data_IF_974961435125
#
_entry.id   IF_974961435125
#
_cell.length_a   1.000
_cell.length_b   1.000
_cell.length_c   1.000
_cell.angle_alpha   90.00
_cell.angle_beta   90.00
_cell.angle_gamma   90.00
#
_symmetry.space_group_name_H-M   'P 1'
#
loop_
_entity.id
_entity.type
_entity.pdbx_description
1 polymer ?
#
# COMPACT_ATOMS: atom_id res chain seq x y z
N UNK A 1 17.74 -21.47 -1.32
CA UNK A 1 16.42 -21.21 -1.04
C UNK A 1 15.32 -22.57 -0.27
N UNK A 2 15.46 -24.07 -0.68
CA UNK A 2 15.09 -24.88 -0.12
C UNK A 2 15.85 -25.91 1.23
N UNK A 3 17.25 -25.11 0.76
CA UNK A 3 17.82 -25.66 2.01
C UNK A 3 17.95 -24.71 3.44
N UNK A 4 17.63 -23.86 3.02
CA UNK A 4 17.16 -22.67 3.87
C UNK A 4 16.19 -22.84 5.12
N UNK A 5 14.99 -23.46 4.65
CA UNK A 5 13.78 -23.94 4.71
C UNK A 5 13.91 -25.42 5.42
N UNK A 6 14.69 -25.95 4.81
CA UNK A 6 14.72 -27.32 5.71
C UNK A 6 15.81 -27.20 6.96
N UNK A 7 16.21 -26.29 6.84
CA UNK A 7 17.66 -25.87 8.05
C UNK A 7 16.60 -25.76 9.20
N UNK A 8 16.44 -24.42 8.52
CA UNK A 8 15.36 -23.87 9.88
C UNK A 8 13.78 -24.57 10.63
N UNK A 9 13.33 -25.45 9.89
CA UNK A 9 12.70 -26.19 10.38
C UNK A 9 13.33 -27.92 11.20
N UNK A 10 14.22 -28.06 10.65
CA UNK A 10 15.08 -29.08 11.78
C UNK A 10 15.61 -28.59 12.62
N UNK A 11 15.92 -26.88 12.98
CA UNK A 11 16.81 -26.75 13.96
C UNK A 11 16.17 -25.83 14.93
N UNK A 12 14.28 -25.82 14.50
CA UNK A 12 13.10 -25.98 15.75
C UNK A 12 12.42 -27.16 16.00
N UNK A 13 13.19 -28.19 15.47
CA UNK A 13 12.84 -30.22 15.47
C UNK A 13 11.34 -29.90 15.33
N UNK A 14 10.65 -29.08 14.22
CA UNK A 14 9.42 -29.42 13.45
C UNK A 14 9.13 -30.35 12.42
N UNK A 15 10.45 -30.86 11.96
CA UNK A 15 10.53 -32.30 11.65
C UNK A 15 9.79 -33.36 12.00
N UNK A 16 10.81 -33.50 13.32
CA UNK A 16 10.20 -34.57 14.29
C UNK A 16 9.29 -34.40 14.81
N UNK A 17 8.32 -33.53 15.18
CA UNK A 17 7.18 -33.62 15.37
C UNK A 17 5.57 -33.68 14.40
N UNK A 18 6.23 -33.20 12.98
CA UNK A 18 5.24 -33.29 12.46
C UNK A 18 5.47 -34.88 11.94
N UNK A 19 6.64 -35.22 12.18
CA UNK A 19 7.08 -37.41 11.57
C UNK A 19 5.89 -37.73 13.20
N UNK A 20 5.88 -37.36 14.16
CA UNK A 20 5.05 -37.72 15.24
C UNK A 20 4.01 -37.79 15.56
N UNK A 21 3.06 -36.13 14.86
CA UNK A 21 1.99 -36.00 14.63
C UNK A 21 1.29 -37.03 13.71
N UNK A 22 1.57 -36.86 12.49
CA UNK A 22 1.48 -38.28 11.48
C UNK A 22 0.84 -39.53 12.17
N UNK A 23 2.04 -39.71 12.46
CA UNK A 23 2.18 -41.00 13.30
C UNK A 23 0.76 -41.50 14.21
N UNK A 24 0.52 -40.75 15.31
CA UNK A 24 -0.30 -40.34 15.88
C UNK A 24 -1.40 -40.60 15.15
N UNK A 25 -1.86 -39.59 14.30
CA UNK A 25 -3.39 -39.54 13.19
C UNK A 25 -3.40 -40.81 12.68
N UNK A 26 -2.33 -41.36 12.15
CA UNK A 26 -2.51 -42.63 11.43
C UNK A 26 -2.50 -43.63 12.28
N UNK A 27 -2.41 -43.87 13.44
CA UNK A 27 -2.96 -45.04 14.46
C UNK A 27 -3.91 -44.29 14.72
N UNK A 28 -4.73 -43.52 14.89
CA UNK A 28 -5.91 -43.33 15.12
C UNK A 28 -6.95 -43.99 13.38
N UNK A 29 -6.81 -43.40 12.56
CA UNK A 29 -7.63 -43.73 11.23
C UNK A 29 -7.47 -45.18 10.93
N UNK A 30 -6.42 -46.10 11.89
CA UNK A 30 -6.46 -47.43 11.75
C UNK A 30 -7.13 -48.18 12.36
N UNK A 31 -7.33 -47.48 14.13
CA UNK A 31 -8.30 -48.23 15.26
C UNK A 31 -9.61 -47.68 14.74
N UNK A 32 -10.03 -46.51 14.10
CA UNK A 32 -11.48 -46.26 13.96
C UNK A 32 -11.80 -46.55 12.19
N UNK A 33 -10.92 -46.96 11.40
CA UNK A 33 -11.31 -46.45 9.87
C UNK A 33 -11.56 -45.33 8.91
N UNK A 34 -11.43 -44.38 9.97
CA UNK A 34 -12.03 -43.01 9.58
C UNK A 34 -10.58 -42.03 8.99
N UNK A 35 -10.97 -41.87 7.75
CA UNK A 35 -9.39 -40.85 7.38
C UNK A 35 -9.59 -39.51 7.66
N UNK A 36 -8.58 -39.00 8.18
CA UNK A 36 -8.65 -37.76 8.46
C UNK A 36 -7.38 -36.63 7.91
N UNK A 37 -7.32 -36.64 6.54
CA UNK A 37 -6.05 -35.61 5.91
C UNK A 37 -6.18 -34.28 6.40
N UNK A 38 -7.45 -33.29 6.56
CA UNK A 38 -6.97 -32.48 6.97
C UNK A 38 -6.39 -32.12 8.44
N UNK A 39 -6.24 -33.15 9.33
CA UNK A 39 -5.82 -32.99 10.38
C UNK A 39 -4.77 -33.58 10.75
N UNK A 40 -4.46 -34.62 9.32
CA UNK A 40 -3.21 -35.53 9.35
C UNK A 40 -1.97 -34.03 8.47
N UNK A 41 -2.35 -33.50 7.36
CA UNK A 41 -1.45 -32.17 6.70
C UNK A 41 -1.65 -30.92 7.22
N UNK A 42 -2.82 -30.38 7.57
CA UNK A 42 -3.12 -29.02 7.49
C UNK A 42 -2.48 -28.83 9.23
N UNK A 43 -3.41 -29.74 10.22
CA UNK A 43 -3.14 -29.76 11.54
C UNK A 43 -1.80 -29.65 12.49
N UNK A 44 -0.41 -30.02 11.36
CA UNK A 44 0.88 -30.54 12.27
C UNK A 44 1.54 -29.33 12.03
N UNK A 45 2.51 -29.31 13.38
CA UNK A 45 3.20 -28.07 13.63
C UNK A 45 3.99 -27.14 12.73
N UNK A 46 4.02 -27.80 11.77
CA UNK A 46 4.99 -26.62 11.00
C UNK A 46 4.18 -26.07 10.11
N UNK A 47 3.06 -27.10 9.66
CA UNK A 47 2.04 -26.13 8.97
C UNK A 47 1.14 -24.80 9.54
N UNK A 48 1.17 -24.90 11.06
CA UNK A 48 0.35 -24.34 11.96
C UNK A 48 1.19 -22.98 12.11
N UNK A 49 2.65 -23.11 12.39
CA UNK A 49 3.72 -22.10 12.41
C UNK A 49 3.45 -21.36 11.20
N UNK A 50 3.72 -21.87 10.13
CA UNK A 50 3.39 -21.32 9.17
C UNK A 50 1.99 -20.36 8.63
N UNK A 51 1.00 -20.90 8.79
CA UNK A 51 -0.15 -20.27 9.21
C UNK A 51 -0.06 -19.15 9.94
N UNK A 52 0.22 -19.57 11.25
CA UNK A 52 0.32 -18.36 12.32
C UNK A 52 1.45 -17.20 11.47
N UNK A 53 2.52 -17.27 11.71
CA UNK A 53 3.90 -16.37 10.70
C UNK A 53 2.49 -15.62 9.40
N UNK A 54 1.75 -16.26 8.74
CA UNK A 54 1.44 -15.30 7.35
C UNK A 54 0.18 -14.83 7.71
N UNK A 55 -0.69 -15.41 9.13
CA UNK A 55 -1.70 -14.49 9.78
C UNK A 55 -0.83 -12.91 10.19
N UNK A 56 0.01 -12.95 10.67
CA UNK A 56 0.85 -12.41 11.77
C UNK A 56 1.15 -10.78 10.49
N UNK A 57 1.95 -11.44 9.57
CA UNK A 57 2.41 -10.76 8.26
C UNK A 57 1.63 -10.03 7.60
N UNK A 58 0.56 -10.89 7.63
CA UNK A 58 -0.78 -9.97 6.76
C UNK A 58 -1.21 -9.22 7.50
N UNK A 59 -1.84 -9.26 8.84
CA UNK A 59 -2.21 -8.08 9.66
C UNK A 59 -1.66 -6.95 10.10
N UNK A 60 0.37 -6.97 10.00
CA UNK A 60 0.86 -6.18 10.09
C UNK A 60 0.98 -5.26 8.60
N UNK A 61 1.16 -6.20 7.27
CA UNK A 61 1.26 -5.69 6.37
C UNK A 61 -0.29 -4.67 5.58
N UNK A 62 -2.09 -5.36 5.98
CA UNK A 62 -3.14 -4.41 6.45
C UNK A 62 -2.79 -3.10 7.54
N UNK A 63 -1.92 -3.31 8.40
CA UNK A 63 -1.77 -1.86 9.22
C UNK A 63 -1.11 -0.75 8.51
N UNK A 64 0.06 -1.51 8.34
CA UNK A 64 1.34 -0.82 7.24
C UNK A 64 0.47 -0.04 6.23
N UNK A 65 0.06 -0.29 5.06
CA UNK A 65 -1.08 -0.11 4.31
C UNK A 65 -1.77 0.84 4.61
N UNK A 66 -2.82 0.22 5.83
CA UNK A 66 -3.54 1.59 6.45
C UNK A 66 -3.19 2.76 6.64
N UNK A 67 -2.01 2.46 7.43
CA UNK A 67 -1.18 3.77 7.89
C UNK A 67 -0.54 4.73 6.87
N UNK A 68 -0.08 3.78 6.13
CA UNK A 68 0.33 4.86 5.21
C UNK A 68 -0.67 5.53 3.70
N UNK A 69 -1.85 4.89 4.08
CA UNK A 69 -2.73 5.50 3.10
C UNK A 69 -3.57 6.70 3.41
N UNK A 70 -3.48 6.76 5.14
CA UNK A 70 -4.58 7.52 5.99
C UNK A 70 -3.27 8.55 6.58
N UNK A 71 -2.07 8.59 6.56
CA UNK A 71 -1.18 9.32 7.16
C UNK A 71 -0.15 9.87 6.48
N UNK A 72 0.20 9.40 5.93
CA UNK A 72 1.26 9.29 5.12
C UNK A 72 1.42 10.38 3.53
N UNK A 73 0.00 9.40 2.96
CA UNK A 73 -0.64 10.06 1.69
C UNK A 73 -1.07 11.76 1.63
N UNK A 74 -1.89 12.21 2.79
CA UNK A 74 -2.05 13.02 2.80
C UNK A 74 -1.19 14.06 2.76
N UNK A 75 -0.18 14.00 3.50
CA UNK A 75 0.94 14.84 4.02
C UNK A 75 1.71 14.87 3.00
N UNK A 76 2.12 14.14 1.73
CA UNK A 76 2.68 13.96 0.72
C UNK A 76 1.97 14.81 -0.32
N UNK A 77 1.06 14.72 -0.35
CA UNK A 77 -0.15 15.46 -1.52
C UNK A 77 -0.21 17.02 -0.97
N UNK A 78 -0.24 17.05 0.34
CA UNK A 78 -0.19 18.63 0.84
C UNK A 78 1.13 19.07 0.75
N UNK A 79 2.18 18.39 0.68
CA UNK A 79 3.15 18.92 0.26
C UNK A 79 3.52 19.72 -1.56
N UNK A 80 3.43 18.24 -1.70
CA UNK A 80 3.20 18.44 -3.55
C UNK A 80 2.20 19.72 -3.97
N UNK A 81 1.42 19.60 -3.48
CA UNK A 81 0.39 20.87 -3.34
C UNK A 81 1.02 21.94 -3.21
N UNK A 82 1.90 22.12 -2.46
CA UNK A 82 2.38 23.67 -1.88
C UNK A 82 3.91 23.85 -2.66
N UNK A 83 4.49 22.64 -3.04
CA UNK A 83 5.73 22.76 -4.33
C UNK A 83 5.32 23.22 -5.88
N UNK A 84 3.67 22.81 -6.18
CA UNK A 84 3.20 22.96 -7.30
C UNK A 84 2.51 24.82 -6.96
N UNK A 85 2.29 25.06 -5.76
CA UNK A 85 1.63 26.38 -5.84
C UNK A 85 2.95 27.05 -6.13
N UNK A 86 3.59 27.26 -5.20
CA UNK A 86 5.03 28.00 -5.43
C UNK A 86 5.61 28.60 -6.58
N UNK A 87 5.43 27.23 -7.29
CA UNK A 87 5.94 26.71 -8.57
C UNK A 87 5.20 27.80 -9.68
N UNK A 88 3.81 27.84 -9.59
CA UNK A 88 2.75 28.25 -10.40
C UNK A 88 3.02 30.03 -9.62
N UNK A 89 3.53 30.59 -9.26
CA UNK A 89 3.78 31.95 -8.19
C UNK A 89 4.52 32.16 -9.48
N UNK A 90 5.84 31.45 -8.86
CA UNK A 90 6.91 31.92 -10.20
C UNK A 90 7.00 31.68 -11.39
N UNK A 91 6.03 30.80 -11.76
CA UNK A 91 5.73 30.87 -13.45
C UNK A 91 4.92 32.25 -13.65
N UNK A 92 4.13 32.79 -12.64
CA UNK A 92 3.36 33.89 -13.17
C UNK A 92 4.11 35.08 -12.83
N UNK A 93 4.79 34.87 -12.07
CA UNK A 93 5.74 36.30 -11.32
C UNK A 93 6.72 36.15 -13.13
N UNK A 94 7.57 35.24 -13.88
CA UNK A 94 8.19 35.52 -14.77
C UNK A 94 7.47 35.90 -16.43
N UNK A 95 6.42 35.41 -16.93
CA UNK A 95 5.60 35.09 -17.67
C UNK A 95 4.38 35.50 -17.91
N UNK A 96 3.69 37.01 -16.76
CA UNK A 96 2.72 37.29 -16.42
C UNK A 96 1.53 36.58 -16.71
N UNK A 97 1.46 35.17 -16.38
CA UNK A 97 0.39 34.31 -16.68
C UNK A 97 0.29 33.31 -15.81
N UNK A 98 -0.76 32.76 -15.77
CA UNK A 98 -0.34 31.17 -15.33
C UNK A 98 -0.51 30.14 -16.40
N UNK A 99 0.12 29.09 -16.27
CA UNK A 99 -0.02 27.80 -17.36
C UNK A 99 -1.73 27.23 -17.51
N UNK A 100 -2.15 27.02 -18.96
CA UNK A 100 -3.46 26.27 -18.52
C UNK A 100 -3.60 25.01 -18.44
N UNK A 101 -3.08 24.39 -18.22
CA UNK A 101 -2.90 22.84 -18.08
C UNK A 101 -1.46 22.20 -16.97
N UNK A 102 -2.20 21.57 -15.47
CA UNK A 102 -0.89 21.34 -15.00
C UNK A 102 0.20 20.52 -15.89
N UNK A 103 0.37 19.65 -17.23
CA UNK A 103 1.45 19.36 -17.50
C UNK A 103 2.20 20.33 -17.75
N UNK A 104 2.03 21.78 -18.54
CA UNK A 104 2.32 22.45 -18.69
C UNK A 104 3.90 22.95 -18.01
N UNK A 105 3.26 22.95 -16.51
CA UNK A 105 3.94 23.09 -15.21
C UNK A 105 5.16 22.53 -14.96
N UNK A 106 4.59 21.07 -15.09
CA UNK A 106 5.44 20.05 -15.12
C UNK A 106 6.54 20.14 -15.95
N UNK A 107 6.32 20.22 -17.72
CA UNK A 107 6.93 19.62 -18.75
C UNK A 107 7.97 18.77 -18.93
N UNK A 108 9.58 19.17 -19.48
CA UNK A 108 9.77 17.59 -19.82
C UNK A 108 10.74 17.12 -18.18
N UNK A 109 10.42 17.74 -17.36
CA UNK A 109 11.80 17.98 -15.53
C UNK A 109 11.12 16.12 -15.34
N UNK A 110 12.22 15.86 -15.14
CA UNK A 110 12.01 14.11 -14.42
C UNK A 110 11.89 14.35 -12.77
N UNK A 111 12.05 15.28 -12.42
CA UNK A 111 11.85 15.20 -11.10
C UNK A 111 10.33 16.03 -10.70
N UNK A 112 9.58 16.29 -11.91
CA UNK A 112 8.43 16.86 -11.57
C UNK A 112 6.77 15.62 -11.82
N UNK A 113 7.67 14.85 -12.42
CA UNK A 113 6.75 13.43 -13.48
C UNK A 113 5.66 13.21 -12.45
N UNK A 114 6.25 13.48 -11.11
CA UNK A 114 5.06 12.35 -9.80
C UNK A 114 4.46 13.89 -9.81
N UNK A 115 3.76 14.38 -10.23
CA UNK A 115 3.01 15.74 -9.95
C UNK A 115 1.97 15.45 -10.77
N UNK A 116 1.70 14.37 -11.73
CA UNK A 116 0.75 13.78 -12.53
C UNK A 116 -0.35 13.69 -11.63
N UNK A 117 0.20 13.09 -10.53
CA UNK A 117 -0.68 12.42 -9.54
C UNK A 117 -0.46 12.35 -7.81
N UNK A 118 -1.72 12.39 -7.28
CA UNK A 118 -1.18 12.65 -5.93
C UNK A 118 -1.16 11.17 -5.16
N UNK A 119 -1.05 11.25 -4.09
CA UNK A 119 -0.19 9.92 -3.11
C UNK A 119 -0.94 8.39 -3.11
N UNK A 120 -2.47 8.97 -3.83
CA UNK A 120 -2.76 7.60 -4.48
C UNK A 120 -3.47 7.45 -5.31
N UNK A 121 -2.13 8.17 -6.39
CA UNK A 121 -2.01 7.46 -7.66
C UNK A 121 -3.61 8.02 -8.26
N UNK A 122 -4.06 9.28 -7.63
CA UNK A 122 -5.08 10.00 -8.78
C UNK A 122 -4.74 11.17 -9.54
N UNK A 123 -5.55 11.52 -10.37
CA UNK A 123 -5.19 12.67 -11.32
C UNK A 123 -5.72 13.76 -10.48
N UNK A 124 -4.79 14.86 -10.26
CA UNK A 124 -5.52 16.45 -9.94
C UNK A 124 -6.34 17.03 -10.49
N UNK A 125 -7.42 17.40 -10.00
CA UNK A 125 -8.13 18.75 -10.55
C UNK A 125 -7.61 20.17 -10.56
N UNK A 126 -7.28 20.73 -11.93
CA UNK A 126 -6.93 21.89 -12.30
C UNK A 126 -7.64 22.90 -12.27
N UNK A 127 -7.86 23.95 -11.85
CA UNK A 127 -9.10 24.99 -12.40
C UNK A 127 -8.36 26.30 -12.42
N UNK A 128 -8.58 27.25 -13.51
CA UNK A 128 -7.70 28.58 -13.45
C UNK A 128 -9.29 29.53 -12.98
N UNK A 129 -9.00 29.97 -11.78
CA UNK A 129 -9.63 30.83 -11.26
C UNK A 129 -9.52 32.36 -11.63
N UNK A 130 -10.93 33.44 -11.45
CA UNK A 130 -10.82 34.82 -11.73
C UNK A 130 -10.39 34.97 -12.65
N UNK A 131 -10.33 34.48 -13.93
CA UNK A 131 -10.16 35.23 -15.32
C UNK A 131 -8.37 34.82 -15.48
N UNK A 132 -8.35 34.38 -14.77
CA UNK A 132 -6.74 34.23 -14.93
C UNK A 132 -5.84 34.31 -13.39
N UNK A 133 -6.43 35.39 -13.07
CA UNK A 133 -5.86 36.00 -11.68
C UNK A 133 -5.17 35.07 -10.50
N UNK A 134 -6.14 33.70 -10.69
CA UNK A 134 -6.30 32.84 -9.46
C UNK A 134 -5.65 31.10 -10.30
N UNK A 135 -5.04 30.54 -9.54
CA UNK A 135 -5.21 28.77 -9.73
C UNK A 135 -5.88 28.07 -8.58
N UNK A 136 -6.40 26.77 -8.63
CA UNK A 136 -7.00 25.54 -7.81
C UNK A 136 -6.78 24.55 -7.81
N UNK A 137 -5.55 24.12 -7.19
CA UNK A 137 -5.30 22.15 -7.48
C UNK A 137 -5.91 21.52 -6.29
N UNK A 138 -6.33 20.55 -6.74
CA UNK A 138 -7.62 19.99 -5.86
C UNK A 138 -7.18 18.55 -5.77
N UNK A 139 -7.15 17.62 -4.77
CA UNK A 139 -7.13 16.12 -4.92
C UNK A 139 -8.16 15.49 -4.11
N UNK A 140 -8.41 14.78 -4.80
CA UNK A 140 -9.68 13.78 -4.19
C UNK A 140 -9.35 13.17 -3.12
N UNK A 141 -8.06 13.16 -2.30
CA UNK A 141 -8.56 12.75 -0.97
C UNK A 141 -8.11 11.19 -1.01
N UNK A 142 -8.49 10.34 0.15
CA UNK A 142 -8.95 9.21 0.33
C UNK A 142 -9.54 8.46 -0.48
N UNK A 143 -10.96 9.23 -0.76
CA UNK A 143 -12.16 8.27 -1.25
C UNK A 143 -12.29 8.47 -3.08
N UNK A 144 -11.78 9.81 -3.12
CA UNK A 144 -11.28 9.61 -5.02
C UNK A 144 -12.18 10.53 -5.67
N UNK A 145 -12.86 11.16 -4.95
CA UNK A 145 -14.48 11.87 -4.92
C UNK A 145 -14.23 13.29 -5.24
N UNK A 146 -14.17 14.14 -5.71
CA UNK A 146 -14.12 15.78 -5.83
C UNK A 146 -15.24 16.29 -4.97
N UNK A 147 -15.17 17.37 -4.18
CA UNK A 147 -16.28 17.84 -3.02
C UNK A 147 -16.70 17.44 -1.90
N UNK A 148 -15.21 16.23 -1.53
CA UNK A 148 -15.68 15.61 -0.46
C UNK A 148 -14.44 16.42 0.50
N UNK A 149 -15.27 15.97 2.25
CA UNK A 149 -14.09 16.74 3.12
C UNK A 149 -12.50 16.13 3.17
N UNK A 150 -12.49 14.92 2.44
CA UNK A 150 -10.90 14.73 2.12
C UNK A 150 -10.44 15.16 1.28
N UNK A 151 -10.58 16.37 0.76
CA UNK A 151 -10.17 16.49 -0.39
C UNK A 151 -9.17 17.71 0.03
N UNK A 152 -8.03 17.75 -0.72
CA UNK A 152 -7.18 18.34 -0.30
C UNK A 152 -6.69 19.59 -1.83
N UNK A 153 -6.64 20.55 -1.11
CA UNK A 153 -6.94 22.20 -2.27
C UNK A 153 -5.48 22.82 -2.01
N UNK A 154 -4.57 23.86 -2.79
CA UNK A 154 -3.86 24.50 -3.01
C UNK A 154 -4.91 26.06 -2.28
N UNK A 155 -4.72 26.13 -1.14
CA UNK A 155 -4.97 27.52 -0.20
C UNK A 155 -3.67 28.72 -0.82
#
# INVERSE_FOLDING_TARGET
MIELILSTLAEFRLIREDYKHQKRISKKEKEDGIKRPIQKYFMQPSALMFIAVFIIGSFSAVLFFTYQRTSVFPKKTEKEISEMSERMENWNKNLGKYPTELNELIGNSPLRKDWTKDAWNREYEFTITENGKGFLITSAGLDGKFGTEDDIKSE
#
